data_IF_033928978511
#
_entry.id   IF_033928978511
#
_cell.length_a   1.000
_cell.length_b   1.000
_cell.length_c   1.000
_cell.angle_alpha   90.00
_cell.angle_beta   90.00
_cell.angle_gamma   90.00
#
_symmetry.space_group_name_H-M   'P 1'
#
loop_
_entity.id
_entity.type
_entity.pdbx_description
1 polymer ?
#
# COMPACT_ATOMS: atom_id res chain seq x y z
N UNK A 1 -3.02 39.62 5.79
CA UNK A 1 -4.08 40.56 5.52
C UNK A 1 -3.67 42.20 6.06
N UNK A 2 -3.79 43.47 5.19
CA UNK A 2 -2.98 44.90 5.93
C UNK A 2 -3.14 45.03 7.12
N UNK A 3 -2.85 46.28 7.37
CA UNK A 3 -3.05 47.15 8.65
C UNK A 3 -4.68 47.08 8.96
N UNK A 4 -5.08 46.91 8.00
CA UNK A 4 -6.84 47.36 8.55
C UNK A 4 -7.67 45.78 9.31
N UNK A 5 -6.70 44.81 9.19
CA UNK A 5 -7.51 43.83 9.38
C UNK A 5 -8.22 43.71 11.22
N UNK A 6 -9.51 43.55 11.41
CA UNK A 6 -10.25 43.63 12.48
C UNK A 6 -9.91 41.75 13.37
N UNK A 7 -9.68 41.99 14.71
CA UNK A 7 -9.92 40.50 15.14
C UNK A 7 -11.05 40.33 15.30
N UNK A 8 -11.73 39.22 14.90
CA UNK A 8 -12.90 39.15 15.28
C UNK A 8 -13.13 37.66 16.16
N UNK A 9 -14.52 36.92 16.64
CA UNK A 9 -14.37 35.71 17.56
C UNK A 9 -14.38 34.71 16.67
N UNK A 10 -14.40 34.97 15.10
CA UNK A 10 -14.17 33.82 13.66
C UNK A 10 -12.36 33.59 13.87
N UNK A 11 -12.00 32.57 14.09
CA UNK A 11 -10.21 32.20 13.55
C UNK A 11 -10.51 32.37 12.38
N UNK A 12 -9.03 33.17 11.98
CA UNK A 12 -8.71 33.75 10.60
C UNK A 12 -8.08 32.55 10.10
N UNK A 13 -8.65 31.30 9.25
CA UNK A 13 -7.65 29.84 8.40
C UNK A 13 -6.88 30.44 7.10
N UNK A 14 -6.92 31.65 6.84
CA UNK A 14 -6.10 31.81 5.82
C UNK A 14 -4.86 32.12 6.04
N UNK A 15 -3.98 32.43 4.39
CA UNK A 15 -2.75 32.76 4.68
C UNK A 15 -2.48 34.59 4.85
N UNK A 16 -1.39 34.30 5.56
CA UNK A 16 -1.20 35.90 6.00
C UNK A 16 0.53 36.13 6.79
N UNK A 17 0.73 37.54 6.85
CA UNK A 17 2.06 37.33 7.73
C UNK A 17 1.92 37.60 9.50
N UNK A 18 2.40 36.40 10.27
CA UNK A 18 2.01 36.90 11.71
C UNK A 18 2.55 38.38 12.06
N UNK A 19 1.77 39.16 12.79
CA UNK A 19 2.11 40.28 13.39
C UNK A 19 1.92 39.48 15.40
N UNK A 20 2.80 40.48 16.01
CA UNK A 20 1.99 40.34 17.70
C UNK A 20 2.47 38.94 18.12
N UNK A 21 3.40 37.88 17.35
CA UNK A 21 3.75 36.81 17.53
C UNK A 21 4.72 35.84 18.24
N UNK A 22 6.00 37.47 18.67
CA UNK A 22 6.98 37.34 19.42
C UNK A 22 7.83 36.28 18.09
N UNK A 23 8.85 35.27 18.36
CA UNK A 23 9.37 34.73 17.06
C UNK A 23 9.38 34.27 15.92
N UNK A 24 7.22 34.33 15.63
CA UNK A 24 7.22 34.47 14.77
C UNK A 24 6.53 35.51 13.94
N UNK A 25 6.82 36.88 14.64
CA UNK A 25 6.58 38.06 13.87
C UNK A 25 8.02 38.02 12.28
N UNK A 26 6.68 38.48 11.64
CA UNK A 26 7.19 38.85 9.94
C UNK A 26 7.08 37.21 9.19
N UNK A 27 6.93 36.44 9.94
CA UNK A 27 6.90 35.07 9.24
C UNK A 27 5.38 35.01 8.25
N UNK A 28 5.35 33.71 7.05
CA UNK A 28 4.02 33.46 6.14
C UNK A 28 3.43 32.56 7.02
N UNK A 29 2.18 32.47 7.54
CA UNK A 29 1.43 31.39 7.46
C UNK A 29 0.40 31.31 6.73
N UNK A 30 0.37 29.88 6.57
CA UNK A 30 0.74 28.52 7.69
C UNK A 30 1.97 28.17 7.41
N UNK A 31 2.33 28.56 6.02
CA UNK A 31 3.72 27.71 5.24
C UNK A 31 4.87 27.67 6.16
N UNK A 32 5.02 28.47 6.37
CA UNK A 32 6.29 28.53 7.00
C UNK A 32 6.39 28.74 8.28
N UNK A 33 5.17 29.42 8.96
CA UNK A 33 5.41 29.73 10.15
C UNK A 33 5.41 28.05 11.22
N UNK A 34 4.55 27.41 10.48
CA UNK A 34 4.14 25.49 11.22
C UNK A 34 5.82 25.08 11.44
N UNK A 35 6.50 25.19 10.26
CA UNK A 35 7.96 24.35 9.99
C UNK A 35 8.65 25.59 11.47
N UNK A 36 8.55 26.50 11.70
CA UNK A 36 9.51 27.19 12.32
C UNK A 36 9.05 27.11 13.78
N UNK A 37 7.91 26.78 14.10
CA UNK A 37 7.31 26.92 15.27
C UNK A 37 8.05 25.15 15.46
N UNK A 38 7.48 24.36 14.58
CA UNK A 38 8.42 22.86 15.01
C UNK A 38 9.78 22.94 15.28
N UNK A 39 10.33 23.98 14.75
CA UNK A 39 12.24 23.83 14.99
C UNK A 39 12.42 24.02 16.24
N UNK A 40 12.20 25.55 16.66
CA UNK A 40 12.08 25.76 18.48
C UNK A 40 11.46 24.88 19.17
N UNK A 41 10.42 24.17 18.88
CA UNK A 41 9.81 23.25 20.14
C UNK A 41 10.86 21.87 19.74
N UNK A 42 11.25 21.57 18.94
CA UNK A 42 12.57 20.63 18.79
C UNK A 42 13.76 21.08 19.87
N UNK A 43 14.43 22.39 19.50
CA UNK A 43 15.74 22.48 19.75
C UNK A 43 14.99 23.39 21.46
N UNK A 44 13.96 23.36 21.76
CA UNK A 44 13.60 23.75 23.22
C UNK A 44 13.27 22.12 23.77
N UNK A 45 13.52 21.26 23.47
CA UNK A 45 13.31 19.91 23.60
C UNK A 45 11.66 20.01 24.44
N UNK A 46 10.78 20.77 23.73
CA UNK A 46 9.34 20.58 24.40
C UNK A 46 8.42 19.62 23.16
N UNK A 47 8.93 19.69 22.14
CA UNK A 47 8.65 18.78 21.23
C UNK A 47 8.97 18.14 19.94
N UNK A 48 8.32 17.19 19.61
CA UNK A 48 8.70 16.62 18.70
C UNK A 48 8.48 16.41 17.03
N UNK A 49 8.33 17.02 16.01
CA UNK A 49 7.76 16.67 14.50
C UNK A 49 7.75 15.53 14.58
N UNK A 50 6.00 15.17 14.36
CA UNK A 50 5.35 13.85 13.64
C UNK A 50 4.39 14.35 12.25
N UNK A 51 4.80 13.13 11.96
CA UNK A 51 3.73 13.53 10.52
C UNK A 51 2.44 12.36 10.43
N UNK A 52 1.67 12.79 10.79
CA UNK A 52 0.39 12.27 10.70
C UNK A 52 -0.54 11.73 9.02
N UNK A 53 -0.32 10.42 8.72
CA UNK A 53 -0.69 10.01 7.36
C UNK A 53 -2.28 10.31 7.51
N UNK A 54 -3.08 10.78 6.47
CA UNK A 54 -4.84 10.94 7.18
C UNK A 54 -4.62 9.75 5.98
N UNK A 55 -4.24 8.89 5.23
CA UNK A 55 -4.53 7.38 4.83
C UNK A 55 -5.07 6.69 5.96
N UNK A 56 -5.75 6.09 5.99
CA UNK A 56 -5.63 4.54 6.99
C UNK A 56 -5.24 3.33 6.37
N UNK A 57 -4.75 2.83 7.14
CA UNK A 57 -4.41 1.31 6.49
C UNK A 57 -5.82 0.41 6.26
N UNK A 58 -5.52 -0.10 5.09
CA UNK A 58 -6.86 -1.05 4.62
C UNK A 58 -6.33 -2.65 4.45
N UNK A 59 -7.50 -3.57 4.76
CA UNK A 59 -7.09 -4.44 4.56
C UNK A 59 -6.96 -5.44 3.43
N UNK A 60 -5.97 -6.35 2.64
CA UNK A 60 -5.72 -6.59 1.41
C UNK A 60 -6.02 -8.15 1.20
N UNK A 61 -6.36 -8.82 2.54
CA UNK A 61 -6.66 -10.42 2.62
C UNK A 61 -8.23 -10.44 2.63
N UNK A 62 -8.64 -11.53 2.13
CA UNK A 62 -10.31 -11.79 1.77
C UNK A 62 -10.34 -13.23 2.30
N UNK A 63 -11.71 -13.51 2.95
CA UNK A 63 -11.86 -14.77 3.63
C UNK A 63 -12.73 -15.67 2.07
N UNK A 64 -12.39 -15.99 1.22
CA UNK A 64 -13.15 -15.95 -0.46
C UNK A 64 -11.73 -17.05 -1.08
N UNK A 65 -12.42 -18.17 -1.77
CA UNK A 65 -11.99 -18.55 -2.54
C UNK A 65 -11.15 -17.97 -3.56
N UNK A 66 -12.03 -16.68 -4.40
CA UNK A 66 -11.56 -16.46 -5.91
C UNK A 66 -10.99 -15.41 -5.10
N UNK A 67 -9.45 -15.20 -5.55
CA UNK A 67 -8.01 -14.47 -5.22
C UNK A 67 -6.70 -14.93 -5.93
N UNK A 68 -6.18 -14.38 -5.62
CA UNK A 68 -4.55 -14.70 -5.64
C UNK A 68 -4.31 -15.62 -4.45
N UNK A 69 -3.40 -16.48 -4.25
CA UNK A 69 -3.15 -17.20 -2.55
C UNK A 69 -2.54 -15.94 -1.98
N UNK A 70 -2.09 -15.60 -1.19
CA UNK A 70 -0.93 -15.17 -0.17
C UNK A 70 0.33 -16.47 0.24
N UNK A 71 1.15 -16.12 -0.50
CA UNK A 71 2.34 -16.63 -0.32
C UNK A 71 3.23 -16.98 1.13
N UNK A 72 2.28 -17.67 2.07
CA UNK A 72 3.12 -17.88 3.71
C UNK A 72 2.07 -19.21 4.15
N UNK A 73 2.72 -19.13 5.04
CA UNK A 73 2.64 -20.53 6.09
C UNK A 73 2.44 -20.06 7.41
N UNK A 74 2.16 -20.70 8.40
CA UNK A 74 2.28 -20.32 9.83
C UNK A 74 2.96 -21.50 10.39
N UNK A 75 3.11 -21.81 11.66
CA UNK A 75 3.65 -22.88 12.14
C UNK A 75 2.89 -22.69 13.54
N UNK A 76 3.10 -23.59 14.40
CA UNK A 76 2.25 -24.05 15.80
C UNK A 76 2.18 -22.48 16.72
N UNK A 77 3.27 -21.85 16.35
CA UNK A 77 3.54 -20.67 17.61
C UNK A 77 2.46 -19.24 16.64
N UNK A 78 2.14 -19.57 15.47
CA UNK A 78 1.62 -18.37 14.45
C UNK A 78 2.49 -17.86 14.29
N UNK A 79 3.75 -17.79 13.86
CA UNK A 79 4.70 -17.24 13.09
C UNK A 79 5.26 -17.66 11.73
N UNK A 80 5.26 -16.70 10.86
CA UNK A 80 4.53 -16.56 9.45
C UNK A 80 6.49 -16.89 8.70
N UNK A 81 6.12 -18.00 7.88
CA UNK A 81 7.02 -18.25 7.19
C UNK A 81 6.46 -18.26 5.55
N UNK A 82 7.59 -17.36 5.03
CA UNK A 82 7.40 -17.45 3.09
C UNK A 82 7.65 -19.06 2.31
N UNK A 83 6.56 -19.04 1.52
CA UNK A 83 6.85 -20.28 0.52
C UNK A 83 7.59 -20.47 -0.46
N UNK A 84 8.99 -21.01 -0.20
CA UNK A 84 9.80 -21.30 -1.18
C UNK A 84 9.50 -20.87 -2.50
N UNK A 85 10.48 -20.05 -3.30
CA UNK A 85 10.10 -19.62 -4.75
C UNK A 85 9.99 -21.54 -5.61
N UNK A 86 10.94 -22.34 -5.12
CA UNK A 86 10.54 -23.48 -5.62
C UNK A 86 9.39 -24.43 -5.48
N UNK A 87 8.34 -23.34 -4.93
CA UNK A 87 7.08 -23.88 -4.24
C UNK A 87 5.89 -22.80 -4.83
N UNK A 88 6.81 -22.16 -5.84
CA UNK A 88 5.32 -21.06 -6.32
C UNK A 88 5.11 -21.31 -8.04
N UNK A 89 4.40 -20.90 -8.57
CA UNK A 89 3.31 -20.49 -7.62
C UNK A 89 2.21 -21.42 -6.87
N UNK A 90 1.83 -20.73 -5.81
CA UNK A 90 0.79 -21.55 -5.11
C UNK A 90 -0.55 -21.57 -5.73
N UNK A 91 -1.48 -22.51 -6.07
CA UNK A 91 -2.83 -23.12 -7.10
C UNK A 91 -3.67 -22.53 -5.98
N UNK A 92 -4.63 -22.83 -6.09
CA UNK A 92 -5.72 -23.00 -5.57
C UNK A 92 -6.48 -24.28 -6.27
N UNK A 93 -7.05 -25.26 -5.16
CA UNK A 93 -7.33 -26.64 -5.90
C UNK A 93 -8.79 -26.04 -6.43
N UNK A 94 -8.56 -27.26 -7.14
CA UNK A 94 -9.62 -27.03 -8.36
C UNK A 94 -11.05 -27.70 -7.83
N UNK A 95 -11.10 -29.04 -6.99
CA UNK A 95 -12.01 -29.67 -6.48
C UNK A 95 -12.51 -29.14 -5.08
N UNK A 96 -13.06 -27.78 -5.12
CA UNK A 96 -13.24 -27.36 -4.02
C UNK A 96 -14.95 -27.11 -3.56
N UNK A 97 -15.34 -27.43 -2.35
CA UNK A 97 -17.21 -27.44 -2.00
C UNK A 97 -17.36 -25.84 -1.62
N UNK A 98 -17.95 -25.04 -2.91
CA UNK A 98 -18.27 -23.16 -2.40
C UNK A 98 -19.27 -23.30 -1.41
N UNK A 99 -19.85 -24.16 -1.33
CA UNK A 99 -21.95 -24.30 -0.39
C UNK A 99 -20.87 -24.47 1.15
N UNK A 100 -20.01 -23.95 1.63
CA UNK A 100 -19.66 -24.09 3.18
C UNK A 100 -19.67 -22.66 3.85
N UNK A 101 -20.20 -22.87 5.11
CA UNK A 101 -20.05 -21.63 6.06
C UNK A 101 -18.15 -21.30 6.15
N UNK A 102 -17.88 -19.81 5.87
CA UNK A 102 -16.98 -19.85 6.07
C UNK A 102 -16.34 -19.44 4.75
N UNK A 103 -14.71 -19.46 5.09
CA UNK A 103 -13.98 -19.34 3.98
C UNK A 103 -13.90 -20.80 3.53
N UNK A 104 -14.03 -20.81 2.12
CA UNK A 104 -14.24 -22.30 1.68
C UNK A 104 -12.75 -23.35 1.89
N UNK A 105 -11.78 -22.80 1.66
CA UNK A 105 -9.93 -22.70 1.66
C UNK A 105 -9.61 -23.29 2.87
N UNK A 106 -10.27 -23.09 4.06
CA UNK A 106 -10.06 -23.19 6.12
C UNK A 106 -10.68 -25.15 5.79
N UNK A 107 -11.68 -25.60 4.67
CA UNK A 107 -11.72 -26.67 4.87
C UNK A 107 -11.22 -27.87 4.09
N UNK A 108 -10.38 -27.22 3.20
CA UNK A 108 -9.00 -27.91 2.08
C UNK A 108 -8.00 -28.55 2.80
N UNK A 109 -8.30 -29.37 3.90
CA UNK A 109 -6.67 -30.08 4.90
C UNK A 109 -5.57 -30.18 3.99
N UNK A 110 -5.70 -31.25 2.70
CA UNK A 110 -4.89 -31.56 2.05
C UNK A 110 -3.82 -30.07 1.41
N UNK A 111 -4.43 -29.57 1.10
CA UNK A 111 -3.73 -28.08 0.24
C UNK A 111 -3.52 -27.24 1.58
N UNK A 112 -3.77 -26.95 2.73
CA UNK A 112 -3.57 -25.96 3.75
C UNK A 112 -2.44 -26.99 4.44
N UNK A 113 -2.57 -27.65 4.58
CA UNK A 113 -1.46 -28.55 5.20
C UNK A 113 -0.25 -28.47 4.34
N UNK A 114 1.23 -28.46 4.58
CA UNK A 114 2.34 -28.64 3.90
C UNK A 114 3.65 -28.49 4.92
N UNK A 115 4.50 -29.24 4.13
CA UNK A 115 6.13 -29.30 4.57
C UNK A 115 6.94 -28.27 4.17
N UNK A 116 7.54 -27.63 4.97
CA UNK A 116 8.84 -26.38 4.22
C UNK A 116 10.01 -26.94 5.23
N UNK A 117 11.16 -27.09 4.59
CA UNK A 117 12.31 -27.63 5.78
C UNK A 117 12.22 -28.33 6.31
N UNK A 118 11.51 -29.87 6.57
CA UNK A 118 11.20 -30.41 7.21
C UNK A 118 9.85 -29.89 8.53
N UNK A 119 9.24 -28.92 8.37
CA UNK A 119 8.44 -28.28 9.49
C UNK A 119 6.84 -28.74 8.93
N UNK A 120 6.17 -29.10 9.48
CA UNK A 120 4.71 -29.22 9.32
C UNK A 120 3.92 -27.59 9.46
N UNK A 121 3.85 -27.31 8.16
CA UNK A 121 2.78 -25.72 8.63
C UNK A 121 1.64 -25.55 8.22
N UNK A 122 1.20 -24.42 8.29
CA UNK A 122 -0.50 -24.42 7.68
C UNK A 122 -0.27 -23.07 6.79
N UNK A 123 -1.02 -23.20 5.14
CA UNK A 123 -1.00 -22.52 4.43
C UNK A 123 -1.96 -21.25 5.08
N UNK A 124 -1.83 -20.07 4.41
CA UNK A 124 -2.63 -19.34 4.57
C UNK A 124 -4.09 -19.09 3.79
N UNK A 125 -4.98 -19.23 4.21
CA UNK A 125 -6.43 -19.57 3.32
C UNK A 125 -7.24 -18.59 3.03
N UNK A 126 -6.63 -16.90 3.47
CA UNK A 126 -7.37 -16.00 3.50
C UNK A 126 -6.33 -15.45 1.26
N UNK A 127 -7.53 -15.19 0.52
CA UNK A 127 -6.81 -14.49 -1.16
C UNK A 127 -6.52 -13.43 -1.10
N UNK A 128 -5.62 -12.48 -1.82
CA UNK A 128 -5.70 -11.05 -1.93
C UNK A 128 -6.69 -10.59 -2.80
N UNK A 129 -7.26 -9.53 -2.13
CA UNK A 129 -8.38 -8.89 -2.77
C UNK A 129 -8.28 -8.77 -4.92
N UNK A 130 -9.06 -8.71 -5.10
CA UNK A 130 -8.40 -8.71 -6.90
C UNK A 130 -8.11 -7.30 -7.15
N UNK A 131 -8.79 -6.39 -6.64
CA UNK A 131 -7.57 -5.46 -7.33
C UNK A 131 -6.26 -5.00 -7.15
N UNK A 132 -5.48 -5.97 -6.18
CA UNK A 132 -4.43 -6.51 -6.06
C UNK A 132 -3.83 -7.23 -6.84
N UNK A 133 -4.61 -8.47 -7.26
CA UNK A 133 -4.64 -8.78 -8.67
C UNK A 133 -4.24 -7.98 -9.84
N UNK A 134 -5.10 -7.10 -10.02
CA UNK A 134 -5.95 -6.04 -11.19
C UNK A 134 -4.63 -5.27 -11.07
N UNK A 135 -3.70 -4.58 -10.11
CA UNK A 135 -3.10 -3.47 -9.72
C UNK A 135 -1.85 -3.52 -10.76
N UNK A 136 -1.78 -4.44 -11.25
CA UNK A 136 -0.30 -4.01 -12.45
C UNK A 136 -0.61 -5.14 -13.92
N UNK A 137 -1.77 -4.69 -14.18
CA UNK A 137 -2.10 -5.22 -15.43
C UNK A 137 -1.29 -4.27 -16.41
N UNK A 138 -1.65 -3.73 -16.37
CA UNK A 138 -0.77 -2.30 -17.35
C UNK A 138 0.23 -2.82 -17.89
N UNK A 139 1.31 -3.27 -16.66
CA UNK A 139 2.84 -3.31 -16.64
C UNK A 139 2.43 -4.76 -17.77
N UNK A 140 1.72 -5.51 -17.45
CA UNK A 140 1.69 -7.15 -18.59
C UNK A 140 1.29 -6.47 -19.73
N UNK A 141 1.03 -5.84 -20.01
CA UNK A 141 0.13 -5.29 -21.39
C UNK A 141 1.61 -4.99 -22.51
N UNK A 142 2.51 -4.25 -21.32
CA UNK A 142 3.27 -3.81 -22.16
C UNK A 142 4.76 -5.68 -22.39
N UNK A 143 4.23 -6.45 -21.62
CA UNK A 143 5.14 -7.49 -22.45
C UNK A 143 4.18 -8.58 -22.40
N UNK A 144 3.34 -8.66 -23.28
CA UNK A 144 1.93 -10.02 -23.28
C UNK A 144 2.43 -11.22 -23.39
N UNK A 145 4.06 -11.53 -23.93
CA UNK A 145 4.38 -12.99 -24.64
C UNK A 145 5.36 -13.36 -23.15
N UNK A 146 6.07 -12.51 -22.31
CA UNK A 146 6.82 -12.74 -21.67
C UNK A 146 6.36 -14.20 -20.89
N UNK A 147 6.76 -15.32 -20.46
CA UNK A 147 6.47 -16.54 -19.50
C UNK A 147 7.31 -16.50 -18.70
N UNK A 148 8.21 -16.17 -18.03
CA UNK A 148 9.14 -16.40 -17.17
C UNK A 148 8.64 -15.20 -16.03
N UNK A 149 8.32 -13.87 -16.48
CA UNK A 149 8.31 -12.79 -15.30
C UNK A 149 6.85 -11.93 -15.80
N UNK A 150 6.69 -11.45 -14.75
CA UNK A 150 5.67 -10.55 -15.06
C UNK A 150 5.34 -9.60 -16.29
N UNK A 151 6.39 -8.96 -16.44
CA UNK A 151 6.79 -7.91 -17.40
C UNK A 151 8.71 -8.05 -17.58
N UNK A 152 9.35 -7.45 -18.90
CA UNK A 152 10.40 -7.40 -19.01
C UNK A 152 10.55 -5.87 -18.65
N UNK A 153 11.74 -5.31 -18.40
CA UNK A 153 11.86 -3.83 -17.78
C UNK A 153 12.22 -3.38 -19.18
N UNK A 154 12.86 -3.54 -20.24
CA UNK A 154 13.20 -2.83 -21.17
C UNK A 154 11.72 -2.40 -22.26
N UNK A 155 10.57 -3.60 -22.30
CA UNK A 155 9.42 -3.15 -22.45
C UNK A 155 8.72 -2.14 -21.77
N UNK A 156 8.99 -2.14 -20.23
CA UNK A 156 8.19 -1.00 -19.45
C UNK A 156 8.82 0.26 -19.84
N UNK A 157 10.36 0.11 -20.35
CA UNK A 157 11.05 1.55 -20.52
C UNK A 157 10.68 1.79 -21.40
N UNK A 158 10.59 1.26 -22.80
CA UNK A 158 9.64 1.74 -23.99
C UNK A 158 8.26 1.73 -24.05
N UNK A 159 7.50 1.67 -23.13
CA UNK A 159 5.69 1.73 -22.91
C UNK A 159 5.31 2.79 -22.05
N UNK A 160 6.41 2.89 -21.37
CA UNK A 160 5.79 3.82 -20.25
C UNK A 160 6.55 4.96 -20.27
N UNK A 161 5.82 6.23 -19.33
CA UNK A 161 4.67 6.37 -18.75
C UNK A 161 3.29 5.91 -19.69
N UNK A 162 2.67 6.02 -19.13
CA UNK A 162 0.72 5.74 -19.90
C UNK A 162 0.33 7.13 -20.19
N UNK A 163 0.70 7.60 -21.40
CA UNK A 163 -0.13 8.79 -21.91
C UNK A 163 -1.55 9.29 -21.48
N UNK A 164 -2.28 8.19 -21.88
CA UNK A 164 -3.95 8.19 -21.50
C UNK A 164 -4.16 6.77 -20.80
N UNK A 165 -5.55 7.32 -19.58
CA UNK A 165 -5.78 6.08 -18.62
C UNK A 165 -7.14 6.02 -18.61
N UNK A 166 -8.25 5.43 -19.04
CA UNK A 166 -9.51 5.84 -19.38
C UNK A 166 -9.82 4.82 -18.21
N UNK A 167 -11.15 5.13 -17.24
CA UNK A 167 -11.48 3.72 -16.80
C UNK A 167 -12.95 4.71 -15.97
N UNK A 168 -13.80 4.06 -14.94
CA UNK A 168 -14.61 3.95 -14.36
C UNK A 168 -14.12 5.29 -13.44
N UNK A 169 -14.77 6.37 -12.78
CA UNK A 169 -14.57 6.93 -11.71
C UNK A 169 -13.90 6.78 -10.48
N UNK A 170 -14.97 5.50 -10.53
CA UNK A 170 -14.85 4.64 -9.25
C UNK A 170 -13.12 4.17 -8.82
N UNK A 171 -12.65 3.46 -9.78
CA UNK A 171 -11.02 3.58 -9.78
C UNK A 171 -10.32 4.52 -9.44
N UNK A 172 -10.70 5.84 -9.37
CA UNK A 172 -9.89 6.86 -8.86
C UNK A 172 -9.56 6.85 -7.51
N UNK A 173 -10.40 5.90 -7.15
CA UNK A 173 -10.18 5.44 -5.60
C UNK A 173 -9.77 3.63 -5.28
N UNK A 174 -9.89 2.99 -5.82
CA UNK A 174 -9.92 1.96 -5.78
C UNK A 174 -8.64 1.21 -6.89
N UNK A 175 -8.93 1.31 -8.36
CA UNK A 175 -7.67 0.67 -8.57
C UNK A 175 -6.22 1.25 -8.96
N UNK A 176 -6.45 2.77 -8.57
CA UNK A 176 -5.43 3.82 -8.72
C UNK A 176 -4.51 3.61 -7.25
N UNK A 177 -5.49 3.59 -6.54
CA UNK A 177 -4.41 3.70 -5.16
C UNK A 177 -3.90 2.19 -5.16
N UNK A 178 -3.93 1.19 -5.21
CA UNK A 178 -3.48 -0.26 -5.60
C UNK A 178 -2.41 -0.33 -6.76
N UNK A 179 -2.44 0.28 -7.58
CA UNK A 179 -1.63 0.18 -8.70
C UNK A 179 -0.45 1.30 -8.36
N UNK A 180 -0.75 2.19 -7.65
CA UNK A 180 0.26 3.08 -7.04
C UNK A 180 1.00 2.68 -6.18
N UNK A 181 0.61 1.63 -5.09
CA UNK A 181 1.03 1.36 -4.27
C UNK A 181 1.66 0.31 -4.72
N UNK A 182 1.77 -0.39 -5.74
CA UNK A 182 2.22 -1.61 -6.18
C UNK A 182 3.85 -1.30 -7.28
N UNK A 183 3.49 0.01 -7.47
CA UNK A 183 4.49 0.11 -8.56
C UNK A 183 5.40 0.59 -7.51
N UNK A 184 4.95 1.44 -6.63
CA UNK A 184 6.35 1.67 -5.15
C UNK A 184 6.53 0.66 -4.52
N UNK A 185 6.23 -0.47 -4.24
CA UNK A 185 6.14 -1.51 -3.61
C UNK A 185 7.63 -2.51 -4.48
N UNK A 186 7.31 -2.78 -5.67
CA UNK A 186 8.07 -2.91 -6.83
C UNK A 186 9.46 -1.75 -6.91
N UNK A 187 9.48 -0.91 -7.17
CA UNK A 187 10.42 0.08 -7.13
C UNK A 187 11.32 0.18 -6.09
N UNK A 188 11.02 -0.31 -4.86
CA UNK A 188 11.41 -0.34 -3.70
C UNK A 188 12.25 -1.92 -3.32
N UNK A 189 11.83 -2.75 -3.69
CA UNK A 189 12.82 -4.38 -3.69
C UNK A 189 13.50 -4.60 -4.99
N UNK A 190 13.77 -3.59 -6.15
CA UNK A 190 14.68 -3.67 -7.59
C UNK A 190 15.83 -3.07 -6.41
N UNK A 191 15.50 -1.72 -5.94
CA UNK A 191 16.67 -0.92 -5.65
C UNK A 191 17.54 -2.03 -4.33
N UNK A 192 16.90 -3.01 -3.32
CA UNK A 192 17.57 -3.60 -2.81
C UNK A 192 18.30 -4.95 -3.38
N UNK A 193 17.66 -5.12 -4.72
CA UNK A 193 18.67 -6.12 -5.48
C UNK A 193 19.64 -6.33 -5.88
N UNK A 194 19.92 -4.48 -5.90
CA UNK A 194 21.25 -4.27 -6.75
C UNK A 194 22.29 -3.53 -5.18
#
# INVERSE_FOLDING_TARGET
KGDDYEVTDEAYPGEGVLINSDFLNGIEAPSKSVIKTIEILEEKKLGLKNINFRLKDWGVSRQRYWGCPIPVAYDDNGEIHKIPDSMLPVRLPENINLNVKGNPLDHQKNWKEIVIDGKKLVRETDTLDTFVCSSWYFLRFCSPSESKYGFKEEDIKYWMPVDQYIGGVEHAILHLLYSRFFMRAISQNNDKAN
#
